data_IF_139681503546
#
_entry.id   IF_139681503546
#
_cell.length_a   1.000
_cell.length_b   1.000
_cell.length_c   1.000
_cell.angle_alpha   90.00
_cell.angle_beta   90.00
_cell.angle_gamma   90.00
#
_symmetry.space_group_name_H-M   'P 1'
#
loop_
_entity.id
_entity.type
_entity.pdbx_description
1 polymer ?
#
# COMPACT_ATOMS: atom_id res chain seq x y z
N UNK A 1 -2.00 8.49 -19.94
CA UNK A 1 -0.63 7.76 -20.06
C UNK A 1 -1.33 6.57 -19.57
N UNK A 2 -0.74 5.28 -19.40
CA UNK A 2 -0.70 4.28 -18.34
C UNK A 2 -0.07 4.50 -17.42
N UNK A 3 -0.39 4.08 -16.13
CA UNK A 3 -0.57 4.50 -14.98
C UNK A 3 0.14 3.20 -14.93
N UNK A 4 1.84 3.12 -14.00
CA UNK A 4 2.66 1.99 -13.85
C UNK A 4 2.46 1.79 -12.23
N UNK A 5 1.78 0.25 -12.36
CA UNK A 5 1.83 -0.55 -11.04
C UNK A 5 2.18 -1.46 -11.09
N UNK A 6 2.34 -2.54 -10.46
CA UNK A 6 2.93 -3.78 -9.85
C UNK A 6 2.20 -4.34 -8.96
N UNK A 7 1.99 -5.68 -9.22
CA UNK A 7 1.49 -6.58 -8.18
C UNK A 7 2.85 -7.32 -8.09
N UNK A 8 3.31 -7.34 -6.53
CA UNK A 8 4.79 -8.18 -6.05
C UNK A 8 4.59 -9.57 -6.18
N UNK A 9 5.39 -10.29 -6.78
CA UNK A 9 5.46 -11.59 -7.29
C UNK A 9 6.79 -12.13 -6.16
N UNK A 10 7.67 -11.43 -5.69
CA UNK A 10 8.94 -11.69 -4.89
C UNK A 10 8.90 -10.73 -4.14
N UNK A 11 9.85 -10.62 -2.84
CA UNK A 11 10.25 -9.74 -2.41
C UNK A 11 11.37 -8.45 -2.83
N UNK A 12 11.16 -7.22 -3.15
CA UNK A 12 11.53 -6.40 -3.29
C UNK A 12 12.51 -5.09 -2.34
N UNK A 13 13.52 -5.15 -2.57
CA UNK A 13 13.95 -3.98 -1.87
C UNK A 13 13.85 -2.61 -1.94
N UNK A 14 14.57 -0.80 -1.04
CA UNK A 14 14.62 0.14 -1.29
C UNK A 14 14.99 0.15 -2.73
N UNK A 15 16.19 -0.43 -3.26
CA UNK A 15 16.42 -0.29 -4.84
C UNK A 15 15.95 -0.48 -6.08
N UNK A 16 14.98 -2.12 -6.09
CA UNK A 16 14.28 -2.31 -6.45
C UNK A 16 12.81 -1.67 -6.81
N UNK A 17 12.61 -0.13 -5.57
CA UNK A 17 11.67 0.61 -5.83
C UNK A 17 11.65 1.58 -6.64
N UNK A 18 13.16 1.90 -6.70
CA UNK A 18 13.87 3.23 -7.30
C UNK A 18 12.91 3.48 -8.73
N UNK A 19 12.35 2.48 -9.38
CA UNK A 19 11.42 2.53 -10.67
C UNK A 19 9.90 3.36 -10.59
N UNK A 20 9.48 3.07 -9.06
CA UNK A 20 8.14 4.16 -9.05
C UNK A 20 8.67 5.27 -8.70
N UNK A 21 9.87 6.15 -8.46
CA UNK A 21 10.81 7.22 -7.54
C UNK A 21 10.28 8.17 -9.14
N UNK A 22 9.52 9.33 -8.71
CA UNK A 22 8.61 10.82 -9.65
C UNK A 22 8.01 10.12 -10.31
N UNK A 23 7.45 9.15 -10.35
CA UNK A 23 6.32 8.67 -10.80
C UNK A 23 4.95 7.76 -9.87
N UNK A 24 4.16 8.85 -9.70
CA UNK A 24 3.88 10.42 -9.78
C UNK A 24 4.53 11.02 -8.53
N UNK A 25 5.15 10.70 -7.88
CA UNK A 25 5.74 11.65 -6.35
C UNK A 25 7.15 10.56 -5.71
N UNK A 26 7.63 11.66 -5.79
CA UNK A 26 9.42 11.81 -5.55
C UNK A 26 9.64 11.78 -3.89
N UNK A 27 8.61 11.13 -3.11
CA UNK A 27 8.75 10.71 -1.37
C UNK A 27 8.16 10.21 -1.22
N UNK A 28 7.26 9.26 -2.00
CA UNK A 28 6.05 8.19 -1.28
C UNK A 28 5.95 6.99 -2.52
N UNK A 29 4.93 5.93 -2.15
CA UNK A 29 4.83 5.02 -3.09
C UNK A 29 3.27 4.86 -2.60
N UNK A 30 2.04 5.25 -3.54
CA UNK A 30 0.56 4.14 -3.17
C UNK A 30 0.51 3.19 -3.56
N UNK A 31 0.32 2.55 -2.39
CA UNK A 31 -0.23 1.03 -2.70
C UNK A 31 -1.58 0.18 -2.10
N UNK A 32 -1.80 -0.57 -2.10
CA UNK A 32 -3.10 -1.92 -1.55
C UNK A 32 -2.85 -2.84 -1.44
N UNK A 33 -3.07 -3.19 -0.32
CA UNK A 33 -3.07 -4.94 0.11
C UNK A 33 -4.64 -5.89 0.42
N UNK A 34 -4.52 -6.72 -0.31
CA UNK A 34 -5.24 -7.86 0.19
C UNK A 34 -5.08 -8.36 1.69
N UNK A 35 -5.73 -8.09 2.30
CA UNK A 35 -5.69 -8.45 3.72
C UNK A 35 -5.88 -9.80 3.53
N UNK A 36 -6.68 -10.45 2.41
CA UNK A 36 -7.15 -11.87 3.35
C UNK A 36 -6.14 -12.98 1.74
N UNK A 37 -6.34 -12.33 0.89
CA UNK A 37 -4.96 -12.71 -0.52
C UNK A 37 -3.75 -13.13 -0.01
N UNK A 38 -2.86 -12.08 0.78
CA UNK A 38 -2.10 -11.54 1.12
C UNK A 38 -0.97 -11.44 -0.11
N UNK A 39 -1.69 -10.33 -1.05
CA UNK A 39 -0.92 -9.56 -2.12
C UNK A 39 -0.96 -8.43 -1.98
N UNK A 40 -0.02 -7.43 -2.77
CA UNK A 40 0.09 -6.10 -2.80
C UNK A 40 0.22 -5.57 -3.94
N UNK A 41 -0.28 -4.51 -4.26
CA UNK A 41 -0.46 -3.76 -5.73
C UNK A 41 0.43 -2.29 -5.36
N UNK A 42 1.21 -1.68 -5.71
CA UNK A 42 2.29 -0.79 -5.87
C UNK A 42 2.27 -0.01 -7.10
N UNK A 43 2.11 1.48 -6.65
CA UNK A 43 2.30 2.41 -8.12
C UNK A 43 0.97 3.16 -8.07
N UNK A 44 0.90 3.89 -9.28
CA UNK A 44 -0.30 4.67 -9.27
C UNK A 44 -0.60 5.95 -8.87
N UNK A 45 -1.28 7.13 -9.42
CA UNK A 45 -1.75 8.07 -9.45
C UNK A 45 -2.58 8.22 -8.04
N UNK A 46 -3.50 7.14 -7.66
CA UNK A 46 -4.15 6.94 -6.81
C UNK A 46 -4.41 5.57 -6.17
N UNK A 47 -4.80 5.52 -4.60
CA UNK A 47 -4.96 4.08 -4.20
C UNK A 47 -5.85 3.16 -5.36
N UNK A 48 -6.79 3.68 -5.56
CA UNK A 48 -8.21 2.77 -6.38
C UNK A 48 -7.74 2.69 -7.77
N UNK A 49 -6.29 2.77 -8.41
CA UNK A 49 -5.58 2.94 -9.30
C UNK A 49 -5.08 1.53 -9.01
N UNK A 50 -4.60 0.86 -8.10
CA UNK A 50 -3.41 -0.01 -7.15
C UNK A 50 -5.09 -0.98 -6.98
N UNK A 51 -6.08 -0.56 -6.32
CA UNK A 51 -7.10 -1.06 -6.02
C UNK A 51 -7.66 -2.09 -7.12
N UNK A 52 -8.05 -1.52 -8.41
CA UNK A 52 -8.64 -1.25 -9.73
C UNK A 52 -7.43 -2.86 -9.90
N UNK A 53 -6.68 -2.59 -9.80
CA UNK A 53 -5.19 -4.24 -10.29
C UNK A 53 -5.83 -5.09 -9.73
N UNK A 54 -5.63 -4.72 -8.28
CA UNK A 54 -6.20 -6.12 -7.30
C UNK A 54 -7.44 -6.22 -7.48
N UNK A 55 -8.32 -5.80 -7.98
CA UNK A 55 -9.93 -6.51 -8.06
C UNK A 55 -9.91 -7.20 -9.51
N UNK A 56 -8.98 -6.91 -10.62
CA UNK A 56 -8.75 -7.45 -11.89
C UNK A 56 -8.31 -8.57 -12.14
N UNK A 57 -7.26 -8.77 -10.99
CA UNK A 57 -6.47 -10.17 -10.24
C UNK A 57 -7.57 -11.32 -9.60
N UNK A 58 -8.67 -10.66 -9.21
CA UNK A 58 -9.74 -11.49 -8.16
C UNK A 58 -9.81 -10.97 -6.93
N UNK A 59 -8.96 -10.39 -6.71
CA UNK A 59 -9.11 -10.31 -5.18
C UNK A 59 -11.09 -8.82 -4.71
N UNK A 60 -11.18 -9.09 -3.80
CA UNK A 60 -12.66 -8.53 -3.25
C UNK A 60 -12.46 -7.01 -2.42
N UNK A 61 -13.08 -6.13 -2.93
CA UNK A 61 -12.73 -4.37 -2.48
C UNK A 61 -12.82 -4.34 -0.87
N UNK A 62 -13.73 -5.37 -0.14
CA UNK A 62 -14.41 -5.47 0.97
C UNK A 62 -12.63 -5.99 1.72
N UNK A 63 -11.86 -6.59 1.26
CA UNK A 63 -10.76 -7.68 1.61
C UNK A 63 -9.72 -6.43 1.20
N UNK A 64 -9.91 -5.43 0.46
CA UNK A 64 -8.83 -4.40 0.30
C UNK A 64 -8.72 -3.56 1.21
N UNK A 65 -7.46 -2.64 1.40
CA UNK A 65 -7.05 -1.19 1.73
C UNK A 65 -5.85 -0.91 1.07
N UNK A 66 -5.96 0.39 1.39
CA UNK A 66 -4.52 1.40 0.74
C UNK A 66 -4.12 2.28 1.47
N UNK A 67 -2.62 2.49 1.83
CA UNK A 67 -1.71 3.04 2.10
C UNK A 67 -0.76 3.97 1.63
N UNK A 68 0.17 4.82 2.25
CA UNK A 68 1.54 5.39 1.57
C UNK A 68 2.63 4.61 2.28
N UNK A 69 3.43 4.34 1.17
CA UNK A 69 4.68 4.10 1.38
C UNK A 69 5.93 4.89 2.08
N UNK A 70 6.43 4.98 2.62
CA UNK A 70 7.42 6.19 2.26
C UNK A 70 8.87 5.93 2.54
N UNK A 71 9.41 5.17 1.33
CA UNK A 71 10.70 4.64 0.99
C UNK A 71 11.97 5.29 1.13
N UNK A 72 12.12 6.64 0.97
CA UNK A 72 13.11 7.52 0.84
C UNK A 72 12.88 8.23 2.05
N UNK A 73 12.83 8.18 3.11
CA UNK A 73 12.97 8.83 4.57
C UNK A 73 14.28 8.32 5.29
N UNK A 74 14.72 8.78 6.01
CA UNK A 74 16.19 8.28 6.35
C UNK A 74 15.54 6.84 7.40
N UNK A 75 14.43 6.37 7.62
CA UNK A 75 13.93 4.76 8.23
C UNK A 75 12.49 4.78 7.19
N UNK A 76 12.05 4.00 6.85
CA UNK A 76 10.82 3.80 6.12
C UNK A 76 9.96 3.41 6.92
N UNK A 77 9.04 3.65 6.37
CA UNK A 77 7.61 4.18 7.23
C UNK A 77 6.44 3.84 6.05
N UNK A 78 5.41 3.77 6.75
CA UNK A 78 3.93 3.38 6.35
C UNK A 78 2.99 4.33 6.94
N UNK A 79 2.23 4.94 6.03
CA UNK A 79 1.25 5.97 6.32
C UNK A 79 -0.30 5.19 5.85
N UNK A 80 -1.22 4.77 7.04
CA UNK A 80 -2.63 3.85 6.86
C UNK A 80 -3.68 4.73 6.34
N UNK A 81 -3.05 5.60 5.22
CA UNK A 81 -4.10 6.30 4.87
C UNK A 81 -4.65 6.68 3.63
N UNK A 82 -5.22 6.13 3.15
CA UNK A 82 -6.32 6.15 1.63
C UNK A 82 -7.87 6.86 1.91
N UNK A 83 -7.88 7.10 1.15
CA UNK A 83 -9.66 7.31 0.64
C UNK A 83 -10.61 6.28 0.09
N UNK A 84 -9.58 5.24 -0.04
CA UNK A 84 -10.35 3.47 -0.35
C UNK A 84 -11.07 3.01 0.98
N UNK A 85 -10.19 3.59 1.92
CA UNK A 85 -10.52 3.04 3.36
C UNK A 85 -11.71 3.56 4.26
N UNK A 86 -12.53 5.20 3.79
CA UNK A 86 -14.14 4.78 3.92
C UNK A 86 -14.83 3.87 3.86
N UNK A 87 -15.41 3.43 4.46
CA UNK A 87 -17.01 2.31 4.17
C UNK A 87 -17.17 2.32 5.83
N UNK A 88 -18.04 3.12 5.84
CA UNK A 88 -19.36 2.98 7.08
C UNK A 88 -20.04 1.46 6.57
N UNK A 89 -20.38 0.65 8.03
CA UNK A 89 -19.79 1.41 9.44
C UNK A 89 -18.64 1.08 10.07
N UNK A 90 -17.72 0.00 8.99
CA UNK A 90 -16.80 -0.80 9.38
C UNK A 90 -15.48 0.41 9.88
N UNK A 91 -14.99 1.44 8.90
CA UNK A 91 -14.10 2.36 9.19
C UNK A 91 -14.69 3.87 8.41
N UNK A 92 -14.47 4.99 9.01
CA UNK A 92 -15.18 6.33 9.28
C UNK A 92 -13.98 7.05 8.59
N UNK A 93 -12.69 7.32 8.06
CA UNK A 93 -12.05 7.93 8.21
C UNK A 93 -10.75 7.43 6.54
N UNK A 94 -10.35 8.29 6.52
CA UNK A 94 -9.17 7.68 4.99
C UNK A 94 -7.77 7.20 5.77
N UNK A 95 -8.02 7.45 6.97
CA UNK A 95 -7.10 6.39 8.10
C UNK A 95 -7.23 5.20 8.52
N UNK A 96 -6.69 4.22 8.45
CA UNK A 96 -7.50 2.55 9.02
C UNK A 96 -7.46 2.49 10.29
N UNK A 97 -8.69 3.03 11.15
CA UNK A 97 -8.59 3.23 12.21
C UNK A 97 -8.64 1.71 12.94
N UNK A 98 -8.68 0.59 12.85
CA UNK A 98 -8.91 -0.55 13.41
C UNK A 98 -7.15 -0.89 13.31
N UNK A 99 -6.94 -1.33 14.51
CA UNK A 99 -5.54 -2.02 14.62
C UNK A 99 -5.15 -3.11 14.01
N UNK A 100 -6.35 -3.94 14.10
CA UNK A 100 -5.96 -5.55 13.29
C UNK A 100 -5.67 -5.44 12.04
N UNK A 101 -6.62 -4.72 11.37
CA UNK A 101 -6.09 -4.39 9.68
C UNK A 101 -4.79 -3.58 9.40
N UNK A 102 -4.58 -2.87 10.43
CA UNK A 102 -3.31 -2.02 10.53
C UNK A 102 -1.93 -3.10 10.26
N UNK A 103 -2.27 -4.24 12.00
CA UNK A 103 -0.80 -5.31 11.63
C UNK A 103 -0.93 -5.97 10.31
N UNK A 104 -2.28 -6.42 10.13
CA UNK A 104 -2.61 -7.14 8.61
C UNK A 104 -1.42 -6.81 7.47
N UNK A 105 -1.84 -5.35 7.11
CA UNK A 105 -0.84 -4.70 6.15
C UNK A 105 0.09 -4.53 6.38
N UNK A 106 0.78 -4.07 7.58
CA UNK A 106 1.96 -3.97 8.37
C UNK A 106 2.88 -5.37 7.80
N UNK A 107 2.01 -6.24 8.46
CA UNK A 107 2.90 -7.74 8.65
C UNK A 107 3.14 -8.32 6.57
N UNK A 108 2.22 -7.77 5.99
CA UNK A 108 2.02 -8.23 4.83
C UNK A 108 2.83 -7.33 3.45
N UNK A 109 2.89 -5.87 4.04
CA UNK A 109 4.19 -5.24 4.07
C UNK A 109 5.72 -5.40 3.98
N UNK A 110 6.08 -6.04 5.13
CA UNK A 110 7.48 -6.65 5.33
C UNK A 110 7.34 -7.74 4.53
N UNK A 111 6.64 -8.68 4.75
CA UNK A 111 6.47 -9.72 3.75
C UNK A 111 7.15 -9.78 2.50
N UNK A 112 6.41 -8.71 1.79
CA UNK A 112 6.60 -8.26 0.16
C UNK A 112 7.79 -7.12 0.45
N UNK A 113 8.42 -6.30 0.88
CA UNK A 113 8.93 -5.00 0.85
C UNK A 113 10.06 -5.37 2.09
N UNK A 114 11.68 -5.44 1.66
CA UNK A 114 12.49 -5.25 3.02
C UNK A 114 12.54 -3.61 3.50
N UNK A 115 12.25 -3.50 4.24
CA UNK A 115 12.54 -1.81 5.02
C UNK A 115 13.36 -2.33 5.92
N UNK A 116 14.23 -1.21 6.34
CA UNK A 116 14.51 -0.68 7.51
C UNK A 116 13.45 0.14 8.26
N UNK A 117 12.78 -0.34 8.86
CA UNK A 117 11.13 0.27 9.10
C UNK A 117 11.27 1.16 10.19
N UNK A 118 10.18 2.00 10.38
CA UNK A 118 9.88 2.32 11.55
C UNK A 118 8.01 3.11 11.51
N UNK A 119 7.73 2.55 12.47
CA UNK A 119 6.12 3.32 12.81
C UNK A 119 5.85 4.59 12.13
N UNK A 120 4.99 5.19 11.31
CA UNK A 120 4.89 6.29 10.81
C UNK A 120 3.92 7.03 11.98
N UNK A 121 3.50 6.42 13.05
CA UNK A 121 2.13 7.01 13.70
C UNK A 121 2.15 6.64 15.36
N UNK A 122 3.20 7.12 16.18
CA UNK A 122 3.14 7.06 17.65
C UNK A 122 2.42 7.65 18.30
#
# INVERSE_FOLDING_TARGET
MEQFILILERMYTLEDLQIFKDNPYDTMIKYTVDTKRKVIAIGGEMHADSEEVLLKNGSNSKDIWGANLLPWQEKASIEYISLINIRPPINKKMEIEIPEIREIVKQITIQWIKLDYEDALS
#
